data_IF_777120428361
#
_entry.id   IF_777120428361
#
_cell.length_a   1.000
_cell.length_b   1.000
_cell.length_c   1.000
_cell.angle_alpha   90.00
_cell.angle_beta   90.00
_cell.angle_gamma   90.00
#
_symmetry.space_group_name_H-M   'P 1'
#
loop_
_entity.id
_entity.type
_entity.pdbx_description
1 polymer ?
#
# COMPACT_ATOMS: atom_id res chain seq x y z
N UNK A 1 22.03 -1.22 -11.39
CA UNK A 1 21.10 -2.65 -10.93
C UNK A 1 19.59 -1.82 -11.03
N UNK A 2 18.75 -2.28 -10.64
CA UNK A 2 16.93 -2.45 -10.45
C UNK A 2 17.20 -2.47 -9.07
N UNK A 3 16.82 -1.44 -8.55
CA UNK A 3 16.18 -1.45 -7.22
C UNK A 3 15.14 -1.67 -6.63
N UNK A 4 14.03 -2.15 -7.61
CA UNK A 4 12.80 -2.91 -7.38
C UNK A 4 13.19 -4.42 -7.30
N UNK A 5 14.67 -4.94 -7.78
CA UNK A 5 14.68 -6.12 -7.91
C UNK A 5 15.70 -6.36 -6.42
N UNK A 6 14.66 -7.35 -5.63
CA UNK A 6 15.25 -7.08 -3.62
C UNK A 6 16.52 -8.22 -3.63
N UNK A 7 17.06 -9.02 -4.87
CA UNK A 7 18.31 -9.62 -4.95
C UNK A 7 19.21 -8.84 -5.14
N UNK A 8 19.33 -7.73 -6.19
CA UNK A 8 20.02 -6.83 -6.57
C UNK A 8 20.03 -5.76 -5.42
N UNK A 9 19.30 -5.26 -4.77
CA UNK A 9 19.69 -4.40 -3.74
C UNK A 9 20.09 -5.29 -2.32
N UNK A 10 19.96 -6.57 -1.92
CA UNK A 10 20.55 -6.89 -0.97
C UNK A 10 21.77 -7.25 -1.19
N UNK A 11 22.15 -7.40 -2.63
CA UNK A 11 24.32 -7.47 -2.75
C UNK A 11 24.81 -6.12 -2.41
N UNK A 12 23.39 -5.10 -3.14
CA UNK A 12 24.20 -3.60 -2.71
C UNK A 12 24.21 -2.92 -1.43
N UNK A 13 23.54 -3.89 -0.54
CA UNK A 13 23.21 -3.23 0.98
C UNK A 13 24.14 -3.97 1.92
N UNK A 14 24.53 -5.55 1.98
CA UNK A 14 24.99 -6.24 2.86
C UNK A 14 26.24 -6.55 2.15
N UNK A 15 26.17 -6.89 0.45
CA UNK A 15 27.99 -6.92 0.29
C UNK A 15 28.48 -5.83 -0.21
N UNK A 16 28.14 -4.99 -1.33
CA UNK A 16 28.87 -3.85 -1.07
C UNK A 16 29.17 -2.56 -0.05
N UNK A 17 28.03 -1.90 0.86
CA UNK A 17 27.67 -1.22 1.78
C UNK A 17 28.09 -1.72 3.27
N UNK A 18 28.29 -3.21 3.42
CA UNK A 18 28.59 -3.71 4.14
C UNK A 18 27.72 -3.63 5.71
N UNK A 19 25.94 -3.68 5.52
CA UNK A 19 25.44 -3.21 6.46
C UNK A 19 25.13 -4.59 7.02
N UNK A 20 24.80 -4.58 8.21
CA UNK A 20 24.84 -5.95 8.79
C UNK A 20 23.49 -6.87 8.78
N UNK A 21 23.61 -7.69 8.62
CA UNK A 21 22.61 -8.80 8.04
C UNK A 21 21.62 -9.22 9.22
N UNK A 22 20.50 -8.50 9.09
CA UNK A 22 19.18 -8.75 9.75
C UNK A 22 18.63 -9.96 9.68
N UNK A 23 18.22 -10.39 8.44
CA UNK A 23 17.50 -11.39 8.06
C UNK A 23 17.76 -11.94 6.70
N UNK A 24 18.17 -13.09 6.40
CA UNK A 24 18.03 -13.71 5.32
C UNK A 24 16.69 -14.66 5.12
N UNK A 25 16.75 -14.91 3.63
CA UNK A 25 15.41 -15.61 3.32
C UNK A 25 16.35 -16.95 2.46
N UNK A 26 14.99 -17.70 1.96
CA UNK A 26 15.66 -19.11 1.14
C UNK A 26 16.49 -18.50 0.10
N UNK A 27 16.49 -17.65 -0.55
CA UNK A 27 16.81 -17.21 -1.50
C UNK A 27 17.56 -15.85 -1.83
N UNK A 28 18.13 -15.39 -0.18
CA UNK A 28 19.69 -14.68 -0.15
C UNK A 28 18.96 -13.71 1.22
N UNK A 29 19.12 -12.33 0.94
CA UNK A 29 19.35 -11.57 1.71
C UNK A 29 17.31 -10.99 2.08
N UNK A 30 16.94 -10.68 2.71
CA UNK A 30 15.86 -9.89 3.20
C UNK A 30 16.00 -8.92 3.30
N UNK A 31 15.35 -7.96 2.31
CA UNK A 31 14.98 -6.38 2.37
C UNK A 31 13.48 -5.75 2.79
N UNK A 32 12.96 -6.71 3.31
CA UNK A 32 11.60 -6.23 3.82
C UNK A 32 11.57 -4.83 4.41
N UNK A 33 10.56 -4.23 4.76
CA UNK A 33 10.10 -3.13 5.57
C UNK A 33 11.14 -3.33 6.88
N UNK A 34 10.57 -4.08 7.68
CA UNK A 34 11.25 -4.53 9.48
C UNK A 34 13.21 -4.81 9.11
N UNK A 35 13.21 -5.37 8.22
CA UNK A 35 14.77 -5.61 7.76
C UNK A 35 15.31 -3.87 7.28
N UNK A 36 14.72 -3.02 6.91
CA UNK A 36 15.27 -1.61 6.45
C UNK A 36 14.44 -0.62 7.81
N UNK A 37 13.89 -1.31 8.29
CA UNK A 37 13.70 -0.10 9.30
C UNK A 37 14.71 -0.81 10.67
N UNK A 38 15.27 -1.60 10.88
CA UNK A 38 15.81 -2.07 11.90
C UNK A 38 17.56 -1.70 11.51
N UNK A 39 17.63 -1.07 10.26
CA UNK A 39 18.87 -0.53 9.40
C UNK A 39 18.55 1.07 9.28
N UNK A 40 17.71 1.46 9.58
CA UNK A 40 18.14 3.33 9.96
C UNK A 40 19.02 3.65 9.85
N UNK A 41 19.47 3.70 11.17
CA UNK A 41 20.42 4.84 11.93
C UNK A 41 22.00 4.01 10.93
N UNK A 42 21.79 2.84 10.42
CA UNK A 42 23.19 2.87 9.74
C UNK A 42 23.53 3.33 8.20
N UNK A 43 23.00 3.18 7.93
CA UNK A 43 23.73 4.19 6.05
C UNK A 43 21.78 5.32 5.50
N UNK A 44 22.42 6.41 5.07
CA UNK A 44 21.33 7.31 4.46
C UNK A 44 21.00 6.89 3.44
N UNK A 45 20.86 5.84 2.79
CA UNK A 45 20.24 5.22 1.85
C UNK A 45 19.05 4.35 2.37
N UNK A 46 18.76 3.94 3.51
CA UNK A 46 17.87 3.31 4.01
C UNK A 46 17.19 4.05 4.34
N UNK A 47 16.70 5.21 4.69
CA UNK A 47 15.71 6.46 4.65
C UNK A 47 15.19 6.28 3.30
N UNK A 48 16.31 6.63 2.38
CA UNK A 48 15.32 6.68 1.10
C UNK A 48 15.13 5.59 0.17
N UNK A 49 15.74 4.42 0.72
CA UNK A 49 14.91 3.42 0.35
C UNK A 49 13.41 3.28 1.04
N UNK A 50 13.10 3.68 2.16
CA UNK A 50 12.09 3.45 2.97
C UNK A 50 10.93 4.37 2.14
N UNK A 51 11.50 5.52 1.85
CA UNK A 51 10.73 6.36 1.06
C UNK A 51 10.03 6.31 0.02
N UNK A 52 11.06 6.11 -1.12
CA UNK A 52 10.84 5.26 -2.31
C UNK A 52 9.70 4.03 -2.22
N UNK A 53 9.76 3.18 -1.77
CA UNK A 53 8.86 2.14 -1.72
C UNK A 53 8.00 2.34 -1.40
N UNK A 54 7.50 3.18 -0.20
CA UNK A 54 6.37 3.94 -0.51
C UNK A 54 5.70 4.51 -1.21
N UNK A 55 6.55 5.65 -1.78
CA UNK A 55 5.76 6.23 -3.10
C UNK A 55 5.59 5.45 -4.16
N UNK A 56 6.23 4.34 -4.39
CA UNK A 56 6.34 3.29 -5.20
C UNK A 56 4.40 2.81 -4.97
N UNK A 57 4.62 2.33 -4.29
CA UNK A 57 3.67 1.01 -3.47
C UNK A 57 1.94 2.67 -3.62
N UNK A 58 2.06 3.37 -3.34
CA UNK A 58 0.92 4.48 -3.78
C UNK A 58 0.84 4.33 -5.38
N UNK A 59 2.05 5.02 -5.65
CA UNK A 59 2.26 5.32 -7.27
C UNK A 59 1.75 3.99 -7.74
N UNK A 60 1.60 2.62 -7.55
CA UNK A 60 1.52 1.13 -8.27
C UNK A 60 0.38 0.57 -8.24
N UNK A 61 -0.38 0.98 -6.44
CA UNK A 61 -1.81 0.45 -6.56
C UNK A 61 -2.28 1.43 -6.29
N UNK A 62 -2.59 2.63 -5.97
CA UNK A 62 -3.66 3.38 -6.21
C UNK A 62 -3.61 4.63 -6.72
N UNK A 63 -2.46 5.41 -7.79
CA UNK A 63 -2.54 5.91 -8.99
C UNK A 63 -2.80 5.00 -10.18
N UNK A 64 -1.69 4.33 -10.69
CA UNK A 64 -1.77 3.50 -11.91
C UNK A 64 -3.33 2.64 -11.41
N UNK A 65 -3.45 1.71 -10.57
CA UNK A 65 -4.69 0.98 -10.10
C UNK A 65 -5.48 1.35 -10.42
N UNK A 66 -5.97 2.86 -9.78
CA UNK A 66 -7.51 3.33 -9.96
C UNK A 66 -7.78 3.71 -11.42
N UNK A 67 -6.19 4.23 -12.62
CA UNK A 67 -6.51 5.10 -13.73
C UNK A 67 -6.73 3.94 -14.40
N UNK A 68 -6.44 2.66 -14.02
CA UNK A 68 -6.75 1.26 -15.12
C UNK A 68 -7.60 0.72 -14.93
N UNK A 69 -8.90 1.04 -13.97
CA UNK A 69 -9.80 0.41 -13.62
C UNK A 69 -11.35 1.45 -13.70
N UNK A 70 -11.06 2.69 -14.41
CA UNK A 70 -11.98 3.63 -14.75
C UNK A 70 -12.82 3.12 -15.71
N UNK A 71 -14.20 2.97 -15.59
CA UNK A 71 -14.93 3.02 -16.62
C UNK A 71 -14.81 4.12 -17.96
N UNK A 72 -14.72 4.10 -18.44
CA UNK A 72 -14.82 4.90 -20.67
C UNK A 72 -16.36 5.55 -20.48
N UNK A 73 -16.88 4.42 -19.89
CA UNK A 73 -18.55 5.16 -20.10
C UNK A 73 -19.26 5.83 -19.14
N UNK A 74 -18.84 5.26 -17.91
CA UNK A 74 -19.52 6.33 -16.67
C UNK A 74 -18.15 7.46 -16.16
N UNK A 75 -17.13 7.33 -16.34
CA UNK A 75 -16.14 8.07 -16.21
C UNK A 75 -15.87 7.84 -14.31
N UNK A 76 -16.27 6.56 -13.98
CA UNK A 76 -16.17 6.44 -12.34
C UNK A 76 -15.28 4.68 -12.20
N UNK A 77 -15.16 4.56 -10.95
CA UNK A 77 -14.21 3.21 -10.82
C UNK A 77 -15.61 2.40 -9.94
N UNK A 78 -15.72 1.42 -10.29
CA UNK A 78 -16.86 0.35 -9.59
C UNK A 78 -16.30 -0.76 -9.32
N UNK A 79 -15.90 -0.45 -7.87
CA UNK A 79 -14.98 -1.41 -7.08
C UNK A 79 -15.78 -2.64 -7.05
N UNK A 80 -15.65 -4.19 -7.19
CA UNK A 80 -16.39 -5.18 -6.50
C UNK A 80 -15.87 -5.93 -5.06
N UNK A 81 -17.46 -5.72 -4.45
CA UNK A 81 -16.96 -6.14 -3.10
C UNK A 81 -18.11 -7.84 -3.22
N UNK A 82 -17.16 -8.55 -2.62
CA UNK A 82 -17.10 -10.00 -2.31
C UNK A 82 -17.92 -10.42 -1.41
N UNK A 83 -18.76 -11.14 -1.24
CA UNK A 83 -19.56 -11.28 0.36
C UNK A 83 -19.16 -12.48 1.12
N UNK A 84 -18.54 -13.62 0.18
CA UNK A 84 -18.22 -14.87 0.32
C UNK A 84 -16.79 -15.16 0.14
N UNK A 85 -15.62 -14.05 0.24
CA UNK A 85 -14.31 -14.35 -0.37
C UNK A 85 -13.27 -14.58 1.25
N UNK A 86 -14.14 -14.23 2.33
CA UNK A 86 -13.24 -14.32 3.75
C UNK A 86 -13.50 -15.26 4.41
N UNK A 87 -13.14 -16.01 5.76
CA UNK A 87 -13.36 -17.02 6.30
C UNK A 87 -14.39 -16.18 7.71
N UNK A 88 -13.86 -14.91 7.66
CA UNK A 88 -14.37 -14.44 8.58
C UNK A 88 -16.18 -13.77 8.51
N UNK A 89 -16.66 -13.76 7.05
CA UNK A 89 -18.03 -13.15 6.61
C UNK A 89 -17.80 -11.52 6.58
N UNK A 90 -16.45 -11.11 6.30
CA UNK A 90 -16.01 -9.75 6.14
C UNK A 90 -16.20 -9.18 4.65
N UNK A 91 -16.59 -8.26 4.21
CA UNK A 91 -16.97 -7.93 2.58
C UNK A 91 -14.89 -7.97 2.51
N UNK A 92 -15.02 -8.13 1.38
CA UNK A 92 -13.53 -8.24 0.00
C UNK A 92 -13.53 -7.29 -0.70
N UNK A 93 -12.86 -6.17 -0.57
CA UNK A 93 -12.84 -5.62 -1.93
C UNK A 93 -11.92 -5.96 -3.38
N UNK A 94 -12.17 -5.98 -4.27
CA UNK A 94 -11.43 -5.93 -5.53
C UNK A 94 -11.27 -5.18 -6.90
N UNK A 95 -10.71 -4.64 -7.52
CA UNK A 95 -10.65 -4.03 -8.95
C UNK A 95 -11.44 -2.50 -8.78
N UNK A 96 -10.90 -1.62 -7.63
CA UNK A 96 -9.41 -1.74 -7.18
C UNK A 96 -10.07 -2.10 -5.87
N UNK A 97 -8.91 -2.56 -5.03
CA UNK A 97 -8.70 -2.56 -3.68
C UNK A 97 -9.04 -1.41 -2.68
N UNK A 98 -10.66 -0.98 -2.26
CA UNK A 98 -10.55 0.66 -1.44
C UNK A 98 -10.48 0.22 -0.07
N UNK A 99 -10.23 -1.24 0.25
CA UNK A 99 -10.09 -1.58 2.19
C UNK A 99 -8.69 -1.27 2.42
N UNK A 100 -7.41 -0.93 1.67
CA UNK A 100 -6.00 -0.71 1.99
C UNK A 100 -5.98 0.78 1.53
N UNK A 101 -6.60 1.61 1.26
CA UNK A 101 -6.57 3.11 1.58
C UNK A 101 -5.58 3.63 2.83
N UNK A 102 -4.20 3.84 2.38
CA UNK A 102 -3.88 4.22 3.57
C UNK A 102 -3.83 5.09 4.40
N UNK A 103 -4.09 5.52 5.49
CA UNK A 103 -4.73 6.65 6.36
C UNK A 103 -3.36 7.90 7.12
N UNK A 104 -2.39 6.78 7.60
CA UNK A 104 -1.71 7.91 8.45
C UNK A 104 -0.47 8.53 7.67
N UNK A 105 -0.23 8.76 6.68
CA UNK A 105 0.77 9.56 6.06
C UNK A 105 0.07 10.53 5.52
N UNK A 106 0.23 11.46 4.91
CA UNK A 106 0.33 12.80 4.72
C UNK A 106 0.19 12.41 3.14
N UNK A 107 0.13 11.65 2.47
CA UNK A 107 -0.02 11.23 0.46
C UNK A 107 -0.71 9.71 0.83
N UNK A 108 -1.25 9.29 1.51
CA UNK A 108 -2.31 8.39 1.60
C UNK A 108 -4.06 9.34 1.92
N UNK A 109 -3.80 10.09 2.57
CA UNK A 109 -4.79 11.19 3.22
C UNK A 109 -5.18 12.03 1.67
N UNK A 110 -4.04 12.29 0.78
CA UNK A 110 -4.36 12.90 -0.58
C UNK A 110 -4.71 12.22 -1.41
N UNK A 111 -4.32 10.74 -1.66
CA UNK A 111 -5.79 9.66 -2.14
C UNK A 111 -7.06 9.53 -1.38
N UNK A 112 -7.17 9.61 -0.46
CA UNK A 112 -8.76 10.01 -0.23
C UNK A 112 -9.24 10.89 -0.47
N UNK A 113 -8.88 12.28 -0.81
CA UNK A 113 -9.37 13.49 -1.41
C UNK A 113 -9.91 13.18 -3.20
N UNK A 114 -9.22 12.17 -3.55
CA UNK A 114 -10.03 11.38 -4.95
C UNK A 114 -11.65 11.10 -5.24
N UNK A 115 -11.78 10.70 -3.73
CA UNK A 115 -13.37 10.53 -3.73
C UNK A 115 -14.11 11.19 -3.16
N UNK A 116 -14.90 11.79 -4.36
CA UNK A 116 -15.72 12.97 -4.37
C UNK A 116 -17.28 12.48 -4.32
N UNK A 117 -18.30 13.38 -4.14
CA UNK A 117 -19.67 13.10 -4.71
C UNK A 117 -20.08 12.69 -6.17
N UNK A 118 -21.22 12.65 -6.75
CA UNK A 118 -20.94 12.96 -8.26
C UNK A 118 -21.17 13.94 -8.67
N UNK A 119 -22.08 14.84 -8.00
CA UNK A 119 -22.09 16.06 -8.52
C UNK A 119 -22.71 16.98 -7.12
N UNK A 120 -22.63 18.22 -7.32
CA UNK A 120 -23.20 19.16 -5.79
C UNK A 120 -24.24 18.96 -5.23
N UNK A 121 -25.39 18.31 -5.68
CA UNK A 121 -26.54 17.43 -5.43
C UNK A 121 -26.25 16.07 -4.26
N UNK A 122 -24.80 15.52 -4.47
CA UNK A 122 -24.91 14.95 -3.55
C UNK A 122 -23.73 15.01 -2.71
N UNK A 123 -24.10 14.26 -1.09
CA UNK A 123 -22.67 13.95 -0.44
C UNK A 123 -22.61 12.55 0.10
N UNK A 124 -21.63 12.66 0.56
CA UNK A 124 -20.88 11.25 0.79
C UNK A 124 -21.41 11.45 2.19
N UNK A 125 -21.86 10.45 2.55
CA UNK A 125 -22.30 9.88 3.98
C UNK A 125 -21.70 8.79 4.51
N UNK A 126 -20.58 8.91 5.65
CA UNK A 126 -20.11 7.63 6.24
C UNK A 126 -20.86 7.50 7.77
N UNK A 127 -21.07 6.40 7.98
CA UNK A 127 -21.63 5.85 9.25
C UNK A 127 -21.12 4.59 9.65
N UNK A 128 -20.88 4.64 11.12
CA UNK A 128 -20.08 3.48 11.49
C UNK A 128 -20.48 3.17 12.67
N UNK A 129 -20.43 1.67 12.92
CA UNK A 129 -21.27 1.10 14.81
C UNK A 129 -19.93 1.10 15.17
N UNK A 130 -19.95 2.28 16.37
CA UNK A 130 -18.96 2.31 17.35
C UNK A 130 -18.45 0.34 18.01
N UNK A 131 -17.10 -0.22 18.26
CA UNK A 131 -17.43 -1.42 18.57
C UNK A 131 -18.21 -2.76 18.33
N UNK A 132 -18.58 -2.98 17.19
CA UNK A 132 -19.35 -3.56 17.12
C UNK A 132 -19.15 -4.98 17.41
N UNK A 133 -18.06 -5.42 16.83
CA UNK A 133 -17.19 -7.24 17.52
C UNK A 133 -17.03 -6.61 18.85
N UNK A 134 -17.51 -6.00 19.92
CA UNK A 134 -17.28 -6.49 21.06
C UNK A 134 -19.13 -6.24 21.61
N UNK A 135 -20.17 -6.13 20.63
CA UNK A 135 -21.72 -6.10 21.02
C UNK A 135 -22.39 -7.45 20.50
N UNK A 136 -21.82 -7.37 19.73
CA UNK A 136 -22.47 -8.90 18.68
C UNK A 136 -21.26 -10.17 19.16
#
# INVERSE_FOLDING_TARGET
>A
FNINSTKQLGVILFEKLELPVVKKTKTGYSTDVEVLEALHDKHPIIEKLLEYRQLLKIKSTYIDGMLNVINPSTGKIHSKLNQAATATGRLSSTEPNLQNIPIKTENGRKIRKVFVASNQDYVLVDADYSQIELRV
#
